data_IF_606082749046
#
_entry.id   IF_606082749046
#
_cell.length_a   1.000
_cell.length_b   1.000
_cell.length_c   1.000
_cell.angle_alpha   90.00
_cell.angle_beta   90.00
_cell.angle_gamma   90.00
#
_symmetry.space_group_name_H-M   'P 1'
#
loop_
_entity.id
_entity.type
_entity.pdbx_description
1 polymer ?
#
# COMPACT_ATOMS: atom_id res chain seq x y z
N UNK A 1 15.89 -8.07 -39.92
CA UNK A 1 14.42 -7.73 -40.27
C UNK A 1 14.21 -6.26 -39.63
N UNK A 2 14.05 -5.37 -40.41
CA UNK A 2 13.29 -4.28 -39.99
C UNK A 2 11.89 -4.38 -40.27
N UNK A 3 10.95 -4.01 -39.41
CA UNK A 3 9.30 -4.28 -39.47
C UNK A 3 9.35 -2.48 -40.42
N UNK A 4 8.53 -2.38 -41.37
CA UNK A 4 8.98 -1.48 -42.89
C UNK A 4 7.75 -0.61 -42.43
N UNK A 5 6.66 -1.18 -41.30
CA UNK A 5 5.33 -0.41 -40.98
C UNK A 5 5.24 -0.16 -40.02
N UNK A 6 5.99 0.33 -38.80
CA UNK A 6 5.50 0.69 -37.74
C UNK A 6 4.33 1.13 -37.23
N UNK A 7 3.05 0.70 -36.28
CA UNK A 7 1.79 0.80 -36.54
C UNK A 7 0.45 0.73 -37.31
N UNK A 8 0.77 0.14 -38.46
CA UNK A 8 -0.57 -0.33 -39.18
C UNK A 8 -1.26 -1.30 -38.92
N UNK A 9 -0.77 -2.44 -37.68
CA UNK A 9 -1.20 -2.93 -36.92
C UNK A 9 -1.98 -2.25 -35.13
N UNK A 10 -3.44 -1.43 -35.69
CA UNK A 10 -4.00 -1.01 -34.41
C UNK A 10 -3.80 -2.55 -33.51
N UNK A 11 -3.49 -2.32 -31.87
CA UNK A 11 -3.89 -3.57 -31.11
C UNK A 11 -5.08 -4.04 -31.04
N UNK A 12 -5.20 -5.09 -30.78
CA UNK A 12 -6.56 -5.83 -30.45
C UNK A 12 -7.48 -5.43 -28.71
N UNK A 13 -8.15 -4.55 -29.11
CA UNK A 13 -8.88 -3.83 -27.80
C UNK A 13 -8.73 -4.65 -26.26
N UNK A 14 -7.57 -4.30 -25.44
CA UNK A 14 -7.09 -5.23 -24.37
C UNK A 14 -8.37 -4.80 -23.24
N UNK A 15 -9.18 -4.01 -23.51
CA UNK A 15 -10.46 -3.84 -22.39
C UNK A 15 -10.97 -5.59 -21.43
N UNK A 16 -11.27 -6.13 -22.58
CA UNK A 16 -11.49 -7.74 -22.14
C UNK A 16 -10.94 -8.43 -21.72
N UNK A 17 -9.28 -8.30 -21.74
CA UNK A 17 -8.24 -8.72 -20.80
C UNK A 17 -8.32 -8.02 -19.70
N UNK A 18 -8.59 -7.13 -19.54
CA UNK A 18 -8.34 -6.49 -17.83
C UNK A 18 -9.87 -6.95 -17.47
N UNK A 19 -10.90 -7.11 -18.08
CA UNK A 19 -12.09 -6.92 -16.86
C UNK A 19 -12.25 -8.33 -17.16
N UNK A 20 -12.04 -9.67 -17.84
CA UNK A 20 -12.33 -10.65 -17.88
C UNK A 20 -10.89 -11.34 -16.85
N UNK A 21 -9.90 -11.31 -17.59
CA UNK A 21 -8.46 -12.18 -17.03
C UNK A 21 -8.15 -11.61 -15.45
N UNK A 22 -7.80 -9.88 -15.10
CA UNK A 22 -7.29 -9.07 -14.10
C UNK A 22 -8.41 -8.88 -13.36
N UNK A 23 -9.83 -9.43 -13.52
CA UNK A 23 -10.70 -8.68 -12.95
C UNK A 23 -10.83 -7.45 -12.30
N UNK A 24 -10.47 -6.50 -13.44
CA UNK A 24 -10.67 -4.76 -13.35
C UNK A 24 -11.68 -4.75 -12.90
N UNK A 25 -12.62 -4.04 -12.13
CA UNK A 25 -13.70 -3.56 -11.53
C UNK A 25 -13.91 -2.29 -12.38
N UNK A 26 -14.01 -2.07 -13.79
CA UNK A 26 -14.15 -0.42 -14.13
C UNK A 26 -15.47 0.03 -13.51
N UNK A 27 -15.63 1.17 -13.09
CA UNK A 27 -16.78 1.68 -12.34
C UNK A 27 -17.95 1.96 -13.77
N UNK A 28 -18.31 1.29 -14.14
CA UNK A 28 -19.48 1.86 -14.90
C UNK A 28 -20.69 2.06 -14.27
N UNK A 29 -21.30 3.95 -14.70
CA UNK A 29 -22.64 4.37 -14.47
C UNK A 29 -24.12 3.77 -14.61
N UNK A 30 -24.29 2.11 -15.43
CA UNK A 30 -25.45 1.84 -14.75
C UNK A 30 -25.74 0.68 -13.75
N UNK A 31 -24.33 0.25 -13.98
CA UNK A 31 -23.89 -0.85 -12.71
C UNK A 31 -24.13 -0.31 -11.59
N UNK A 32 -23.74 1.09 -10.82
CA UNK A 32 -23.78 1.50 -10.22
C UNK A 32 -22.23 0.87 -9.18
N UNK A 33 -21.72 1.17 -8.49
CA UNK A 33 -20.53 0.80 -7.19
C UNK A 33 -21.28 -0.65 -6.67
N UNK A 34 -21.07 -1.72 -6.83
CA UNK A 34 -21.29 -3.14 -6.70
C UNK A 34 -19.98 -3.84 -5.71
N UNK A 35 -20.22 -3.10 -4.35
CA UNK A 35 -19.40 -3.41 -3.57
C UNK A 35 -19.31 -2.44 -2.21
N UNK A 36 -18.92 -2.87 -1.09
CA UNK A 36 -18.50 -1.94 0.45
C UNK A 36 -18.01 -0.27 -0.42
N UNK A 37 -17.63 0.05 -1.11
CA UNK A 37 -16.92 1.51 -1.59
C UNK A 37 -17.69 1.89 -2.81
N UNK A 38 -19.20 2.26 -2.03
CA UNK A 38 -20.62 2.93 -2.40
C UNK A 38 -19.60 4.80 -2.24
N UNK A 39 -18.74 4.79 -1.74
CA UNK A 39 -17.99 6.31 -1.39
C UNK A 39 -16.74 6.17 -2.15
N UNK A 40 -16.54 5.55 -3.18
CA UNK A 40 -15.29 6.07 -4.05
C UNK A 40 -14.86 7.47 -4.35
N UNK A 41 -13.77 8.26 -3.52
CA UNK A 41 -13.64 9.75 -4.14
C UNK A 41 -13.41 9.76 -5.72
N UNK A 42 -14.10 11.12 -6.02
CA UNK A 42 -13.95 11.28 -7.20
C UNK A 42 -12.14 11.39 -7.80
N UNK A 43 -11.47 12.16 -6.82
CA UNK A 43 -10.07 11.34 -7.17
C UNK A 43 -9.62 9.84 -7.53
N UNK A 44 -10.53 9.02 -7.83
CA UNK A 44 -9.71 7.74 -8.56
C UNK A 44 -10.59 7.56 -9.72
N UNK A 45 -11.70 8.49 -9.95
CA UNK A 45 -12.70 8.31 -10.78
C UNK A 45 -11.99 9.26 -12.14
N UNK A 46 -11.65 10.66 -11.64
CA UNK A 46 -11.65 11.51 -12.49
C UNK A 46 -9.91 12.64 -11.99
N UNK A 47 -9.15 11.84 -11.61
CA UNK A 47 -7.82 12.52 -11.08
C UNK A 47 -7.30 12.81 -12.74
N UNK A 48 -6.36 14.08 -12.84
CA UNK A 48 -5.88 14.62 -13.97
C UNK A 48 -4.73 14.10 -14.17
N UNK A 49 -4.05 12.81 -13.27
CA UNK A 49 -3.01 11.88 -13.74
C UNK A 49 -3.47 10.31 -14.30
N UNK A 50 -4.61 10.36 -14.24
CA UNK A 50 -4.75 9.00 -14.66
C UNK A 50 -5.59 9.42 -15.99
N UNK A 51 -5.39 8.48 -16.95
CA UNK A 51 -5.13 8.35 -18.67
C UNK A 51 -5.70 6.67 -18.85
N UNK A 52 -6.66 6.28 -19.90
CA UNK A 52 -7.04 5.07 -19.97
C UNK A 52 -6.36 4.67 -21.23
N UNK A 53 -5.48 3.73 -21.76
CA UNK A 53 -5.03 3.30 -22.94
C UNK A 53 -5.37 2.08 -23.36
N UNK A 54 -5.86 1.58 -24.40
CA UNK A 54 -5.99 0.53 -24.47
C UNK A 54 -5.09 -0.17 -25.35
N UNK A 55 -3.83 0.11 -25.72
CA UNK A 55 -2.81 0.00 -26.65
C UNK A 55 -1.65 -0.27 -25.66
N UNK A 56 -1.08 -1.13 -26.20
CA UNK A 56 0.21 -1.63 -24.98
C UNK A 56 1.05 -0.36 -25.02
N UNK A 57 1.62 0.16 -23.99
CA UNK A 57 2.77 1.17 -23.85
C UNK A 57 3.33 0.83 -22.82
N UNK A 58 4.75 0.48 -23.06
CA UNK A 58 5.95 0.14 -21.70
C UNK A 58 5.81 1.48 -21.02
N UNK A 59 4.54 2.11 -20.05
CA UNK A 59 4.74 2.58 -19.13
C UNK A 59 5.27 2.00 -17.92
N UNK A 60 6.61 2.80 -17.55
CA UNK A 60 7.04 2.58 -16.43
C UNK A 60 6.53 3.13 -14.95
N UNK A 61 5.97 2.88 -14.02
CA UNK A 61 5.46 3.47 -12.72
C UNK A 61 6.27 2.82 -11.40
N UNK A 62 5.85 3.89 -10.46
CA UNK A 62 6.54 3.17 -8.70
C UNK A 62 5.24 2.28 -8.17
N UNK A 63 4.31 2.46 -8.70
CA UNK A 63 3.07 1.89 -7.96
C UNK A 63 1.75 2.23 -9.03
N UNK A 64 1.02 1.02 -8.97
CA UNK A 64 -0.67 0.80 -9.58
C UNK A 64 -1.73 0.13 -8.86
N UNK A 65 -2.83 0.57 -9.49
CA UNK A 65 -3.83 0.42 -8.50
C UNK A 65 -3.54 -1.14 -9.18
N UNK A 66 -4.23 -2.61 -8.49
CA UNK A 66 -4.28 -3.63 -8.90
C UNK A 66 -5.14 -3.60 -9.61
N UNK A 67 -5.11 -4.81 -11.18
CA UNK A 67 -5.56 -5.13 -11.87
C UNK A 67 -5.96 -4.15 -13.19
N UNK A 68 -6.37 -3.00 -12.81
CA UNK A 68 -6.44 -2.25 -13.37
C UNK A 68 -5.40 -1.52 -14.18
N UNK A 69 -4.63 -1.86 -13.94
CA UNK A 69 -3.21 -0.67 -14.89
C UNK A 69 -2.06 -1.87 -15.20
N UNK A 70 -1.64 -1.58 -16.33
CA UNK A 70 -0.96 -2.62 -16.70
C UNK A 70 0.76 -2.07 -16.57
N UNK A 71 1.25 -1.26 -16.08
CA UNK A 71 2.02 -0.32 -15.82
C UNK A 71 3.45 -1.24 -15.22
N UNK A 72 4.61 -1.07 -15.63
CA UNK A 72 5.74 -2.01 -15.35
C UNK A 72 6.08 -1.07 -14.22
N UNK A 73 6.54 -2.06 -13.15
CA UNK A 73 6.67 -1.38 -11.87
C UNK A 73 8.17 -1.75 -11.83
N UNK A 74 8.45 -0.21 -11.19
CA UNK A 74 10.27 0.17 -10.89
C UNK A 74 10.55 0.39 -9.65
N UNK A 75 11.07 0.07 -8.74
CA UNK A 75 11.61 0.90 -7.25
C UNK A 75 11.58 2.31 -7.81
N UNK A 76 10.96 2.90 -6.47
CA UNK A 76 10.62 4.21 -6.23
C UNK A 76 11.58 5.02 -5.88
N UNK A 77 12.12 6.26 -6.51
CA UNK A 77 13.16 7.54 -5.65
C UNK A 77 13.15 7.07 -4.29
N UNK A 78 11.91 6.82 -3.32
CA UNK A 78 11.30 6.93 -1.95
C UNK A 78 12.74 5.63 -1.53
N UNK A 79 13.33 4.79 -2.17
CA UNK A 79 13.95 3.90 -1.53
C UNK A 79 15.46 3.92 -1.65
N UNK A 80 16.08 4.52 -2.23
CA UNK A 80 17.19 4.91 -2.73
C UNK A 80 17.99 5.98 -1.58
N UNK A 81 19.17 5.45 -0.73
CA UNK A 81 20.06 5.73 0.05
C UNK A 81 20.71 7.25 -0.20
N UNK A 82 20.47 8.06 -1.17
CA UNK A 82 21.18 9.29 -1.85
C UNK A 82 20.09 10.38 -2.09
N UNK A 83 19.00 9.81 -1.65
CA UNK A 83 17.74 10.94 -2.15
C UNK A 83 17.22 12.01 -1.21
N UNK A 84 17.45 13.09 -1.09
CA UNK A 84 16.83 13.82 -0.13
C UNK A 84 15.41 13.22 0.52
N UNK A 85 14.77 13.16 -0.49
CA UNK A 85 13.48 12.63 -0.62
C UNK A 85 12.89 10.93 0.01
N UNK A 86 14.31 10.45 0.29
CA UNK A 86 13.80 8.97 1.33
C UNK A 86 13.66 9.17 2.45
N UNK A 87 13.16 8.22 2.71
CA UNK A 87 12.87 8.06 4.50
C UNK A 87 14.68 8.08 4.90
N UNK A 88 15.72 8.93 4.81
CA UNK A 88 16.34 8.48 5.10
C UNK A 88 16.47 7.61 7.36
N UNK A 89 16.22 6.59 7.80
CA UNK A 89 16.11 6.00 8.81
C UNK A 89 17.57 5.96 9.01
N UNK A 90 18.21 7.32 9.95
CA UNK A 90 19.57 7.32 10.10
C UNK A 90 19.94 5.83 11.15
N UNK A 91 20.55 5.37 10.81
CA UNK A 91 21.55 3.83 11.24
C UNK A 91 20.77 3.49 12.80
N UNK A 92 20.66 2.19 13.37
CA UNK A 92 19.97 1.23 13.35
C UNK A 92 18.40 1.69 14.80
N UNK A 93 17.46 1.27 14.62
CA UNK A 93 16.25 1.31 15.82
C UNK A 93 17.40 0.36 16.49
N UNK A 94 17.60 1.79 17.70
CA UNK A 94 18.17 0.83 19.27
C UNK A 94 17.07 0.83 20.70
N UNK A 95 15.84 0.98 19.68
CA UNK A 95 14.68 0.65 21.17
C UNK A 95 13.90 -0.68 20.56
N UNK A 96 14.48 -1.19 22.19
CA UNK A 96 14.10 -3.04 22.51
C UNK A 96 12.07 -2.92 22.21
N UNK A 97 12.18 -3.59 21.95
CA UNK A 97 10.28 -3.60 21.95
C UNK A 97 9.32 -3.57 23.38
N UNK A 98 10.20 -3.99 24.25
CA UNK A 98 9.83 -3.57 25.68
C UNK A 98 9.97 -2.63 26.14
N UNK A 99 10.74 -1.70 25.80
CA UNK A 99 11.07 -0.13 26.17
C UNK A 99 9.85 1.09 24.73
N UNK A 100 9.07 0.64 23.79
CA UNK A 100 8.14 1.02 22.99
C UNK A 100 6.93 1.44 24.24
N UNK A 101 6.63 2.67 23.43
CA UNK A 101 5.36 2.96 23.74
C UNK A 101 4.13 2.42 23.32
N UNK A 102 3.38 2.21 24.28
CA UNK A 102 2.13 1.44 24.01
C UNK A 102 0.98 2.31 23.23
N UNK A 103 0.77 2.62 22.30
CA UNK A 103 0.21 3.61 21.16
C UNK A 103 0.39 3.16 20.27
N UNK A 104 -0.60 3.41 19.35
CA UNK A 104 -0.69 3.70 17.65
C UNK A 104 -0.36 5.34 17.20
N UNK A 105 0.91 5.11 16.81
CA UNK A 105 1.44 6.12 16.04
C UNK A 105 0.89 6.51 14.59
N UNK A 106 0.53 7.53 14.44
CA UNK A 106 0.74 7.82 12.90
C UNK A 106 1.45 10.00 12.67
N UNK A 107 2.40 9.87 12.01
CA UNK A 107 2.57 11.11 11.34
C UNK A 107 2.97 11.44 10.13
N UNK A 108 2.54 12.62 9.68
CA UNK A 108 2.59 12.60 8.11
C UNK A 108 1.85 13.40 7.29
N UNK A 109 1.80 13.94 5.97
CA UNK A 109 1.31 14.74 4.92
C UNK A 109 -0.10 14.39 4.71
N UNK A 110 -0.77 15.07 4.32
CA UNK A 110 -1.82 14.10 3.63
C UNK A 110 -1.64 13.68 1.79
N UNK A 111 -0.68 14.29 1.94
CA UNK A 111 -0.24 13.25 0.25
C UNK A 111 0.58 12.02 0.43
N UNK A 112 0.84 11.86 2.15
CA UNK A 112 1.56 10.76 2.29
C UNK A 112 2.90 10.52 2.30
N UNK A 113 3.41 11.75 2.31
CA UNK A 113 4.84 12.24 1.93
C UNK A 113 5.34 12.24 3.54
N UNK A 114 6.74 13.12 3.41
CA UNK A 114 7.83 12.87 4.23
C UNK A 114 6.98 13.70 5.41
N UNK A 115 7.08 13.90 6.78
CA UNK A 115 6.99 14.50 7.73
C UNK A 115 7.61 15.78 7.47
N UNK A 116 6.89 16.82 7.75
CA UNK A 116 7.91 18.06 7.98
C UNK A 116 9.24 18.20 8.52
N UNK A 117 9.94 19.18 8.74
CA UNK A 117 10.98 19.67 9.38
C UNK A 117 10.45 19.50 10.82
N UNK A 118 9.59 19.32 11.25
CA UNK A 118 8.99 19.43 12.66
C UNK A 118 9.00 18.21 13.87
N UNK A 119 8.48 17.30 13.08
CA UNK A 119 8.76 15.52 13.06
C UNK A 119 9.76 14.57 13.20
N UNK A 120 11.07 14.95 13.65
CA UNK A 120 12.30 13.62 12.79
C UNK A 120 11.43 12.13 12.82
N UNK A 121 11.80 11.57 11.52
CA UNK A 121 11.47 10.55 11.04
C UNK A 121 11.71 9.05 11.97
N UNK A 122 12.53 9.42 12.97
CA UNK A 122 12.93 8.36 13.73
C UNK A 122 11.98 8.35 15.29
N UNK A 123 10.96 9.39 15.09
CA UNK A 123 10.21 9.32 16.40
C UNK A 123 9.04 8.19 16.17
N UNK A 124 8.49 7.53 14.96
CA UNK A 124 7.90 6.25 15.08
C UNK A 124 8.84 5.05 15.58
N UNK A 125 10.05 5.38 15.73
CA UNK A 125 10.70 4.29 16.50
C UNK A 125 10.60 3.98 17.88
N UNK A 126 10.00 4.94 18.28
CA UNK A 126 9.79 4.86 19.91
C UNK A 126 8.22 4.10 20.27
N UNK A 127 7.15 3.55 19.23
CA UNK A 127 5.91 3.30 19.39
C UNK A 127 6.00 2.09 19.14
N UNK A 128 5.17 1.41 19.73
CA UNK A 128 4.83 -0.17 19.40
C UNK A 128 4.03 -0.45 18.42
N UNK A 129 3.09 -0.04 18.12
CA UNK A 129 2.18 -0.03 16.95
C UNK A 129 1.91 1.76 15.87
N UNK A 130 2.80 0.84 14.33
CA UNK A 130 2.85 2.34 13.64
C UNK A 130 1.49 1.88 12.43
N UNK A 131 0.68 2.62 12.33
CA UNK A 131 0.12 2.90 10.53
C UNK A 131 0.62 3.53 9.55
N UNK A 132 0.57 2.83 8.57
CA UNK A 132 0.82 3.21 6.93
C UNK A 132 -0.41 3.26 6.56
N UNK A 133 -0.24 4.23 5.79
CA UNK A 133 -1.88 4.69 4.70
C UNK A 133 -0.82 5.34 3.80
N UNK A 134 -1.02 5.11 2.38
CA UNK A 134 -1.27 5.47 1.23
C UNK A 134 -1.20 7.42 1.30
N UNK A 135 -0.76 7.67 0.03
CA UNK A 135 -0.47 8.67 -0.12
C UNK A 135 -1.29 9.55 -1.49
N UNK A 136 -0.96 10.34 -2.51
CA UNK A 136 -0.52 10.40 -3.79
C UNK A 136 -1.05 9.23 -4.54
N UNK A 137 0.14 8.08 -4.52
CA UNK A 137 0.22 6.91 -4.55
C UNK A 137 0.86 6.11 -3.30
N UNK A 138 1.73 5.28 -3.61
CA UNK A 138 2.08 4.43 -2.42
C UNK A 138 2.59 5.00 -1.15
N UNK A 139 2.59 4.99 -0.02
CA UNK A 139 3.61 5.16 0.99
C UNK A 139 5.39 4.99 1.12
N UNK A 140 5.84 6.03 0.39
CA UNK A 140 7.27 6.24 0.63
C UNK A 140 8.42 6.02 1.76
N UNK A 141 7.47 5.67 2.99
CA UNK A 141 7.75 5.45 4.43
C UNK A 141 7.91 3.93 4.88
N UNK A 142 6.92 3.11 3.94
CA UNK A 142 6.70 1.94 4.32
C UNK A 142 7.95 0.69 4.63
N UNK A 143 9.19 0.47 3.74
CA UNK A 143 10.16 -0.34 4.06
C UNK A 143 10.37 -0.04 5.29
N UNK A 144 11.20 1.62 5.86
CA UNK A 144 11.53 1.86 7.18
C UNK A 144 10.48 1.84 7.92
N UNK A 145 9.33 1.60 7.98
CA UNK A 145 8.02 1.70 9.06
C UNK A 145 9.02 -0.22 9.71
N UNK A 146 9.13 -0.58 8.48
CA UNK A 146 9.43 -2.38 8.43
C UNK A 146 10.86 -2.54 9.48
N UNK A 147 11.37 -1.61 9.09
CA UNK A 147 12.93 -1.66 9.89
C UNK A 147 12.59 -0.91 11.84
N UNK A 148 11.22 -0.24 11.97
CA UNK A 148 11.35 0.14 13.13
C UNK A 148 11.14 -0.81 14.22
N UNK A 149 11.06 -1.99 13.91
CA UNK A 149 10.65 -3.21 15.09
C UNK A 149 9.40 -3.53 15.97
N UNK A 150 8.47 -2.24 14.97
CA UNK A 150 7.16 -2.14 15.21
C UNK A 150 5.82 -2.87 14.88
N UNK A 151 5.08 -3.32 15.17
CA UNK A 151 3.95 -3.73 14.57
C UNK A 151 3.30 -2.73 13.80
N UNK A 152 3.30 -2.87 12.36
CA UNK A 152 2.85 -2.04 11.21
C UNK A 152 1.20 -2.43 10.91
N UNK A 153 0.58 -1.33 10.70
CA UNK A 153 -0.90 -1.27 10.06
C UNK A 153 -0.93 -0.88 9.04
N UNK A 154 -0.94 -1.65 7.76
CA UNK A 154 -0.89 -1.43 6.38
C UNK A 154 -2.03 -1.28 6.05
N UNK A 155 -2.63 -0.09 5.20
CA UNK A 155 -3.83 0.36 4.88
C UNK A 155 -3.06 0.58 3.56
N UNK A 156 -3.62 0.16 2.28
CA UNK A 156 -2.65 -0.04 0.42
C UNK A 156 -4.07 -0.25 -0.25
N UNK A 157 -4.31 0.45 -1.15
CA UNK A 157 -4.41 0.36 -2.72
C UNK A 157 -3.77 -0.01 -3.85
N UNK A 158 -2.57 0.19 -3.74
CA UNK A 158 -1.61 0.64 -4.74
C UNK A 158 -0.41 -0.97 -4.46
N UNK A 159 -0.05 -1.00 -5.97
CA UNK A 159 0.73 -2.37 -5.84
C UNK A 159 1.98 -2.06 -5.94
N UNK A 160 3.29 -2.05 -5.32
CA UNK A 160 4.66 -1.72 -5.61
C UNK A 160 5.42 -2.81 -6.35
N UNK A 161 6.48 -2.45 -6.36
CA UNK A 161 7.39 -3.70 -7.11
C UNK A 161 8.01 -4.67 -6.18
N UNK A 162 7.71 -4.50 -5.06
CA UNK A 162 8.16 -5.61 -4.50
C UNK A 162 6.94 -6.37 -4.01
N UNK A 163 5.71 -6.35 -4.58
CA UNK A 163 4.63 -7.10 -4.43
C UNK A 163 4.64 -8.80 -4.38
N UNK A 164 4.32 -9.44 -3.26
CA UNK A 164 4.44 -10.63 -2.88
C UNK A 164 5.68 -11.32 -2.24
N UNK A 165 6.78 -10.58 -1.80
CA UNK A 165 7.30 -10.34 -1.12
C UNK A 165 7.34 -10.11 0.75
N UNK A 166 6.22 -9.88 0.48
CA UNK A 166 5.68 -9.20 2.04
C UNK A 166 4.10 -10.21 2.26
N UNK A 167 4.33 -10.97 3.34
CA UNK A 167 3.01 -11.76 3.77
C UNK A 167 2.72 -10.91 5.02
N UNK A 168 0.89 -10.84 4.42
CA UNK A 168 -0.02 -10.25 5.37
C UNK A 168 -0.25 -11.16 6.89
N UNK A 169 -0.04 -10.44 7.86
CA UNK A 169 -0.33 -11.13 8.99
C UNK A 169 1.16 -11.60 9.82
N UNK A 170 2.31 -11.84 8.88
CA UNK A 170 3.68 -12.00 9.16
C UNK A 170 4.60 -10.84 9.21
N UNK A 171 4.31 -9.97 8.35
CA UNK A 171 5.31 -9.08 8.52
C UNK A 171 4.64 -7.43 8.49
N UNK A 172 3.50 -7.50 8.27
CA UNK A 172 2.27 -6.26 8.70
C UNK A 172 1.21 -6.89 8.75
N UNK A 173 0.17 -6.04 9.72
CA UNK A 173 -0.96 -6.47 9.53
C UNK A 173 -2.16 -5.51 8.71
N UNK A 174 -3.24 -5.91 7.49
CA UNK A 174 -3.73 -5.61 6.26
C UNK A 174 -4.91 -4.85 7.32
N UNK A 175 -5.17 -3.61 6.86
CA UNK A 175 -6.16 -3.10 7.29
C UNK A 175 -7.23 -2.46 6.02
N UNK A 176 -8.51 -2.45 6.15
CA UNK A 176 -9.48 -2.40 5.09
C UNK A 176 -9.25 -0.84 4.79
N UNK A 177 -9.59 -0.32 3.22
CA UNK A 177 -9.71 1.00 2.95
C UNK A 177 -10.32 1.83 3.55
N UNK A 178 -11.59 1.56 4.01
CA UNK A 178 -12.44 2.23 5.34
C UNK A 178 -12.26 2.10 6.71
N UNK A 179 -11.30 1.56 7.17
CA UNK A 179 -10.16 1.56 8.33
C UNK A 179 -11.21 0.74 9.26
N UNK A 180 -12.55 0.21 9.25
CA UNK A 180 -13.71 -0.48 9.84
C UNK A 180 -13.11 -1.24 11.09
N UNK A 181 -12.23 -2.30 10.26
CA UNK A 181 -11.44 -3.24 11.26
C UNK A 181 -9.96 -2.85 11.68
N UNK A 182 -9.75 -1.59 11.74
CA UNK A 182 -8.74 -1.13 12.59
C UNK A 182 -8.27 -1.36 14.20
N UNK A 183 -9.53 -1.11 14.52
CA UNK A 183 -9.87 -0.92 16.01
C UNK A 183 -9.85 -2.54 16.12
N UNK A 184 -11.20 -2.84 15.95
CA UNK A 184 -10.84 -4.69 16.33
C UNK A 184 -8.86 -4.93 16.66
N UNK A 185 -8.48 -4.74 14.80
CA UNK A 185 -7.20 -5.60 14.71
C UNK A 185 -6.17 -4.81 16.30
N UNK A 186 -6.21 -3.52 16.16
CA UNK A 186 -5.32 -3.20 17.05
C UNK A 186 -5.55 -3.42 19.11
N UNK A 187 -6.57 -3.82 18.91
CA UNK A 187 -7.13 -4.20 20.23
C UNK A 187 -6.89 -5.58 20.26
N UNK A 188 -7.17 -6.70 19.63
CA UNK A 188 -6.12 -7.81 19.53
C UNK A 188 -5.01 -8.31 19.54
N UNK A 189 -4.08 -6.98 19.06
CA UNK A 189 -2.58 -6.67 19.14
C UNK A 189 -1.93 -6.44 20.57
N UNK A 190 -3.00 -5.35 20.96
CA UNK A 190 -2.56 -5.10 22.16
C UNK A 190 -3.11 -6.31 23.39
N UNK A 191 -4.04 -7.38 23.17
CA UNK A 191 -4.28 -7.85 24.25
C UNK A 191 -3.10 -9.17 24.20
N UNK A 192 -2.41 -9.22 22.81
CA UNK A 192 -1.49 -10.18 22.66
C UNK A 192 -0.04 -10.10 23.02
N UNK A 193 0.47 -8.66 23.35
CA UNK A 193 1.69 -7.89 23.82
C UNK A 193 1.15 -8.08 25.31
N UNK A 194 0.19 -8.10 25.92
CA UNK A 194 0.37 -8.14 27.19
C UNK A 194 0.16 -9.72 27.32
N UNK A 195 0.22 -10.45 26.92
CA UNK A 195 0.17 -12.42 27.17
C UNK A 195 1.09 -12.72 26.49
N UNK A 196 1.99 -11.81 26.12
CA UNK A 196 3.78 -12.65 25.49
C UNK A 196 3.40 -13.47 24.35
N UNK A 197 2.34 -13.09 23.38
CA UNK A 197 2.03 -13.99 22.41
C UNK A 197 2.23 -12.91 21.10
N UNK A 198 2.92 -12.81 20.83
CA UNK A 198 3.12 -11.55 19.83
C UNK A 198 1.90 -11.48 18.25
N UNK A 199 2.31 -12.82 18.02
CA UNK A 199 1.28 -13.00 16.89
C UNK A 199 0.01 -14.16 17.14
N UNK A 200 -0.39 -15.00 18.34
CA UNK A 200 -1.47 -15.69 17.96
C UNK A 200 -3.19 -15.05 17.89
N UNK A 201 -3.44 -14.34 17.79
CA UNK A 201 -4.57 -13.47 17.25
C UNK A 201 -4.59 -13.10 15.70
N UNK A 202 -3.89 -12.68 15.51
CA UNK A 202 -2.94 -12.48 14.00
C UNK A 202 -3.42 -14.19 13.31
N UNK A 203 -2.99 -14.48 13.38
CA UNK A 203 -2.91 -15.95 12.77
C UNK A 203 -4.65 -16.31 12.97
N UNK A 204 -5.51 -16.24 13.42
CA UNK A 204 -6.93 -16.73 13.80
C UNK A 204 -7.67 -15.79 12.94
N UNK A 205 -6.48 -14.16 12.79
CA UNK A 205 -7.86 -13.16 11.95
C UNK A 205 -7.30 -13.67 10.05
N UNK A 206 -5.82 -14.12 10.41
CA UNK A 206 -5.78 -14.44 8.62
C UNK A 206 -6.40 -15.76 8.33
N UNK A 207 -6.78 -16.69 8.95
CA UNK A 207 -7.84 -17.97 8.74
C UNK A 207 -9.28 -16.66 7.89
N UNK A 208 -9.53 -15.55 7.87
CA UNK A 208 -11.27 -14.87 7.72
C UNK A 208 -11.04 -15.08 6.22
N UNK A 209 -11.88 -15.95 5.96
CA UNK A 209 -12.04 -15.71 4.51
C UNK A 209 -12.18 -14.29 3.78
N UNK A 210 -12.66 -13.36 4.46
CA UNK A 210 -12.94 -11.44 4.08
C UNK A 210 -11.23 -11.01 3.59
N UNK A 211 -9.97 -11.86 4.18
CA UNK A 211 -9.33 -11.41 3.99
C UNK A 211 -8.06 -12.15 2.56
N UNK A 212 -9.05 -13.28 2.33
CA UNK A 212 -8.31 -14.25 1.31
C UNK A 212 -8.47 -13.86 0.31
N UNK A 213 -9.55 -13.45 -0.09
CA UNK A 213 -9.97 -12.84 -1.66
C UNK A 213 -10.09 -11.96 -2.50
#
# INVERSE_FOLDING_TARGET
MSDQIPFEHSPHPTASFFEDEMKCMIPTCPKGFTGLTNDANAFILYSSSTQFTTDPYPLMSMAKISSCFADILVPSEFYYSDLAWTSHYLFPNNINWTEKIWKLYWHGMSSGGITGASSPREEVYKYKYVFDVDGNSFSGRYLGLLQSRSLVFKLTVFVEYFNGWLCPFEHYIPILPDLSDLVEKLECAVAQAIQGREWACLQALADDPIVTE
#
